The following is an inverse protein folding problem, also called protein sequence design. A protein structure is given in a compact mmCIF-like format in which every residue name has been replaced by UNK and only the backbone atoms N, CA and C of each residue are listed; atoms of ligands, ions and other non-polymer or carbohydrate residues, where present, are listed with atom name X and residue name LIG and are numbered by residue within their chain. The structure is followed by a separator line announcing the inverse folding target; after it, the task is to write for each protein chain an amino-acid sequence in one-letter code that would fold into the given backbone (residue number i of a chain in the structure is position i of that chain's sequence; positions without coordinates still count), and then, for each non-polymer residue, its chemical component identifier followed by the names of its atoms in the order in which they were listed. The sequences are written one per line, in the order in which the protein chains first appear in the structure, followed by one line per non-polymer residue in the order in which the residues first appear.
data_IF_607914547061
#
_entry.id   IF_607914547061
#
_cell.length_a   1.000
_cell.length_b   1.000
_cell.length_c   1.000
_cell.angle_alpha   90.00
_cell.angle_beta   90.00
_cell.angle_gamma   90.00
#
_symmetry.space_group_name_H-M   'P 1'
#
loop_
_entity.id
_entity.type
_entity.pdbx_description
1 polymer ?
#
# COMPACT_ATOMS: atom_id res chain seq x y z
N UNK A 1 8.52 -5.62 -25.14
CA UNK A 1 7.28 -5.03 -24.49
C UNK A 1 7.22 -5.82 -23.37
N UNK A 2 6.97 -5.48 -22.05
CA UNK A 2 6.83 -5.50 -20.84
C UNK A 2 5.33 -6.02 -20.29
N UNK A 3 5.31 -7.12 -18.86
CA UNK A 3 3.86 -8.18 -18.59
C UNK A 3 3.99 -7.19 -17.11
N UNK A 4 2.36 -7.03 -17.24
CA UNK A 4 2.33 -7.35 -15.57
C UNK A 4 3.18 -8.13 -15.40
N UNK A 5 3.67 -7.76 -13.66
CA UNK A 5 4.20 -9.18 -13.15
C UNK A 5 6.00 -9.26 -13.48
N UNK A 6 6.46 -8.75 -14.90
CA UNK A 6 7.50 -8.56 -15.19
C UNK A 6 8.23 -7.89 -13.84
N UNK A 7 10.08 -8.14 -13.73
CA UNK A 7 10.56 -7.32 -13.34
C UNK A 7 11.44 -7.37 -13.84
N UNK A 8 11.83 -5.77 -13.97
CA UNK A 8 12.97 -5.14 -15.20
C UNK A 8 13.55 -4.34 -14.38
N UNK A 9 15.09 -3.75 -14.68
CA UNK A 9 15.91 -3.04 -14.27
C UNK A 9 15.59 -1.30 -14.72
N UNK A 10 15.74 -0.88 -14.05
CA UNK A 10 15.94 0.65 -14.08
C UNK A 10 17.40 1.24 -14.97
N UNK A 11 17.33 1.95 -15.40
CA UNK A 11 18.51 2.95 -16.07
C UNK A 11 19.38 2.99 -15.06
N UNK A 12 20.37 2.96 -15.07
CA UNK A 12 21.42 3.48 -14.14
C UNK A 12 21.83 5.11 -14.14
N UNK A 13 21.74 5.70 -13.23
CA UNK A 13 21.41 7.41 -12.60
C UNK A 13 22.47 7.78 -14.04
N UNK A 14 24.00 7.17 -13.86
CA UNK A 14 24.56 8.25 -14.72
C UNK A 14 24.02 8.37 -16.21
N UNK A 15 23.36 6.95 -16.79
CA UNK A 15 22.78 7.40 -18.36
C UNK A 15 21.83 8.39 -17.88
N UNK A 16 20.59 8.19 -17.49
CA UNK A 16 19.75 9.36 -17.30
C UNK A 16 20.51 10.95 -16.89
N UNK A 17 21.26 11.11 -16.21
CA UNK A 17 22.57 12.09 -16.30
C UNK A 17 23.11 12.51 -17.86
N UNK A 18 23.19 11.62 -18.64
CA UNK A 18 24.00 11.88 -19.60
C UNK A 18 23.19 11.60 -21.29
N UNK A 19 21.49 11.24 -20.48
CA UNK A 19 20.87 11.34 -22.17
C UNK A 19 19.70 12.23 -21.76
N UNK A 20 19.33 12.42 -20.85
CA UNK A 20 17.98 13.23 -20.39
C UNK A 20 18.18 14.71 -20.35
N UNK A 21 17.36 15.73 -21.03
CA UNK A 21 17.58 16.76 -20.67
C UNK A 21 17.42 16.88 -19.44
N UNK A 22 18.42 17.85 -18.67
CA UNK A 22 17.98 18.77 -17.46
C UNK A 22 17.23 19.72 -17.33
N UNK A 23 16.26 20.36 -16.33
CA UNK A 23 15.66 20.81 -16.43
C UNK A 23 15.61 21.57 -14.66
N UNK A 24 15.63 22.88 -14.55
CA UNK A 24 15.66 23.99 -13.48
C UNK A 24 14.53 23.31 -12.39
N UNK A 25 14.40 22.17 -12.37
CA UNK A 25 13.19 21.78 -11.28
C UNK A 25 13.81 20.84 -9.51
N UNK A 26 13.71 21.07 -9.23
CA UNK A 26 13.96 20.16 -8.02
C UNK A 26 13.39 18.75 -7.90
N UNK A 27 12.02 18.93 -8.23
CA UNK A 27 11.48 17.62 -7.81
C UNK A 27 11.20 16.63 -8.79
N UNK A 28 11.80 17.15 -10.32
CA UNK A 28 11.56 16.84 -11.85
C UNK A 28 13.10 17.08 -12.47
N UNK A 29 14.10 16.62 -12.15
CA UNK A 29 15.39 17.60 -12.71
C UNK A 29 15.53 17.23 -14.06
N UNK A 30 15.13 15.88 -14.50
CA UNK A 30 14.67 15.47 -16.03
C UNK A 30 14.00 14.82 -17.12
N UNK A 31 14.18 15.10 -18.20
CA UNK A 31 13.29 14.80 -19.42
C UNK A 31 14.00 14.36 -20.28
N UNK A 32 13.01 12.66 -20.60
CA UNK A 32 13.17 12.34 -21.81
C UNK A 32 13.15 12.79 -22.92
N UNK A 33 14.44 13.34 -23.43
CA UNK A 33 14.19 13.88 -24.64
C UNK A 33 13.24 13.80 -25.74
N UNK A 34 12.77 12.33 -26.05
CA UNK A 34 11.96 11.56 -27.25
C UNK A 34 10.60 11.86 -27.07
N UNK A 35 10.01 11.54 -25.02
CA UNK A 35 8.78 11.48 -24.76
C UNK A 35 8.29 12.51 -23.97
N UNK A 36 8.79 13.54 -23.55
CA UNK A 36 8.72 14.67 -22.66
C UNK A 36 8.67 14.30 -21.57
N UNK A 37 8.90 13.13 -21.19
CA UNK A 37 8.51 12.76 -20.02
C UNK A 37 8.99 12.52 -18.87
N UNK A 38 8.87 13.33 -17.59
CA UNK A 38 9.45 13.85 -16.27
C UNK A 38 10.55 12.48 -15.73
N UNK A 39 11.39 12.34 -15.40
CA UNK A 39 12.18 11.39 -14.45
C UNK A 39 12.20 12.10 -13.23
N UNK A 40 11.38 12.06 -12.39
CA UNK A 40 11.46 12.50 -11.26
C UNK A 40 12.97 12.25 -10.26
N UNK A 41 12.60 12.82 -8.45
CA UNK A 41 13.45 12.24 -7.77
C UNK A 41 13.47 11.19 -7.31
N UNK A 42 12.37 10.53 -7.32
CA UNK A 42 12.09 9.07 -6.96
C UNK A 42 12.33 8.28 -7.40
N UNK A 43 11.90 8.61 -9.12
CA UNK A 43 12.65 7.61 -9.95
C UNK A 43 13.94 7.97 -9.85
N UNK A 44 14.74 8.84 -9.87
CA UNK A 44 16.63 8.65 -9.54
C UNK A 44 16.73 7.69 -8.48
N UNK A 45 16.17 8.03 -7.39
CA UNK A 45 15.98 6.34 -6.05
C UNK A 45 16.44 5.17 -6.87
N UNK A 46 15.65 4.82 -7.98
CA UNK A 46 15.13 3.57 -8.29
C UNK A 46 16.15 2.93 -9.23
N UNK A 47 17.21 4.11 -9.34
CA UNK A 47 18.28 3.60 -10.85
C UNK A 47 19.22 2.58 -10.28
N UNK A 48 19.61 1.74 -10.99
CA UNK A 48 20.07 0.45 -10.99
C UNK A 48 19.49 -0.81 -9.99
N UNK A 49 18.02 -0.68 -9.73
CA UNK A 49 17.49 -1.09 -8.96
C UNK A 49 15.92 -1.80 -9.79
N UNK A 50 16.24 -3.49 -9.67
CA UNK A 50 14.45 -3.89 -10.37
C UNK A 50 13.39 -3.47 -9.91
N UNK A 51 12.57 -3.34 -10.80
CA UNK A 51 11.03 -2.82 -10.28
C UNK A 51 9.80 -3.46 -11.04
N UNK A 52 8.92 -3.66 -10.11
CA UNK A 52 7.22 -4.62 -10.67
C UNK A 52 6.65 -3.89 -11.47
N UNK A 53 6.40 -4.37 -12.61
CA UNK A 53 5.27 -3.88 -13.54
C UNK A 53 4.17 -4.21 -12.92
N UNK A 54 3.18 -3.10 -12.50
CA UNK A 54 2.09 -3.40 -12.22
C UNK A 54 0.77 -3.50 -12.76
N UNK A 55 0.93 -2.41 -13.78
CA UNK A 55 -0.32 -1.91 -14.60
C UNK A 55 0.74 -1.30 -16.42
N UNK A 56 0.00 -1.70 -16.91
CA UNK A 56 -0.17 -1.30 -18.20
C UNK A 56 -0.89 -0.02 -18.98
N UNK A 57 -0.48 1.42 -19.01
CA UNK A 57 -1.70 2.06 -19.35
C UNK A 57 -1.02 2.61 -20.63
N UNK A 58 -1.68 2.24 -22.18
CA UNK A 58 -1.22 2.64 -23.54
C UNK A 58 0.22 2.73 -23.04
N UNK A 59 0.89 3.50 -23.49
CA UNK A 59 2.78 3.46 -23.50
C UNK A 59 3.36 3.73 -22.44
N UNK A 60 2.66 3.60 -21.45
CA UNK A 60 3.68 3.74 -19.97
C UNK A 60 3.34 2.48 -19.36
N UNK A 61 3.85 2.27 -18.30
CA UNK A 61 3.72 1.46 -17.05
C UNK A 61 3.67 2.04 -15.74
N UNK A 62 3.05 1.56 -15.42
CA UNK A 62 3.00 1.85 -13.55
C UNK A 62 3.63 0.94 -12.69
N UNK A 63 4.70 1.15 -11.68
CA UNK A 63 4.96 -0.14 -11.42
C UNK A 63 4.66 -0.09 -9.93
N UNK A 64 5.09 -0.80 -9.08
CA UNK A 64 4.37 -1.32 -7.26
C UNK A 64 5.16 -0.23 -6.73
N UNK A 65 6.74 -0.46 -6.89
CA UNK A 65 7.68 0.45 -5.89
C UNK A 65 7.50 2.04 -5.58
N UNK A 66 6.74 2.52 -6.96
CA UNK A 66 6.62 4.16 -6.76
C UNK A 66 5.72 4.98 -7.37
N UNK A 67 4.90 5.75 -7.58
CA UNK A 67 4.13 6.33 -8.49
C UNK A 67 4.95 7.22 -9.55
N UNK A 68 4.65 7.03 -10.53
CA UNK A 68 4.82 7.44 -11.73
C UNK A 68 4.61 7.05 -12.95
N UNK A 69 4.72 7.58 -14.37
CA UNK A 69 4.76 7.16 -15.88
C UNK A 69 5.85 6.54 -16.14
N UNK A 70 6.12 5.60 -16.69
CA UNK A 70 7.12 4.95 -16.68
C UNK A 70 7.05 4.42 -18.17
N UNK A 71 7.94 4.62 -19.19
CA UNK A 71 8.32 3.72 -20.64
C UNK A 71 9.62 3.11 -20.77
N UNK A 72 9.37 2.41 -21.95
CA UNK A 72 10.58 1.62 -22.47
C UNK A 72 11.87 2.38 -22.23
N UNK A 73 11.94 3.21 -22.06
CA UNK A 73 13.29 3.65 -22.24
C UNK A 73 13.85 4.21 -20.44
N UNK A 74 12.94 3.82 -19.91
CA UNK A 74 13.35 3.93 -18.34
C UNK A 74 14.27 2.61 -17.60
N UNK A 75 14.02 1.58 -18.39
CA UNK A 75 14.54 0.34 -18.20
C UNK A 75 15.58 -0.26 -19.49
N UNK A 76 16.71 -1.51 -18.66
CA UNK A 76 17.51 -1.87 -19.26
C UNK A 76 17.10 -3.44 -19.13
N UNK A 77 17.16 -4.07 -20.49
CA UNK A 77 17.47 -5.39 -20.72
C UNK A 77 15.95 -5.76 -20.71
N UNK A 78 15.91 -7.21 -21.13
CA UNK A 78 14.49 -8.32 -20.64
C UNK A 78 14.49 -8.39 -19.71
N UNK A 79 12.83 -8.80 -19.24
CA UNK A 79 12.62 -8.82 -17.78
C UNK A 79 13.01 -10.12 -17.05
N UNK A 80 13.16 -9.96 -16.24
CA UNK A 80 13.85 -11.08 -15.44
C UNK A 80 12.76 -11.59 -15.12
N UNK A 81 12.49 -13.18 -15.17
CA UNK A 81 11.50 -14.09 -14.72
C UNK A 81 11.74 -14.05 -12.95
N UNK A 82 10.41 -14.26 -12.30
CA UNK A 82 10.62 -13.47 -10.93
C UNK A 82 11.35 -15.00 -10.58
N UNK A 83 12.52 -14.84 -9.69
CA UNK A 83 13.08 -15.96 -9.22
C UNK A 83 12.39 -16.77 -8.16
N UNK A 84 12.54 -18.15 -7.66
CA UNK A 84 11.42 -18.74 -6.58
C UNK A 84 11.65 -17.86 -5.71
N UNK A 85 12.49 -17.35 -5.22
CA UNK A 85 12.71 -16.48 -4.36
C UNK A 85 12.30 -15.04 -4.16
N UNK A 86 11.99 -14.21 -4.94
CA UNK A 86 11.36 -13.16 -5.61
C UNK A 86 9.29 -13.43 -5.81
N UNK A 87 8.83 -14.60 -6.20
CA UNK A 87 8.26 -15.08 -6.17
C UNK A 87 7.82 -15.63 -4.48
N UNK A 88 8.27 -16.10 -3.43
CA UNK A 88 8.29 -16.50 -2.07
C UNK A 88 7.96 -15.04 -1.52
N UNK A 89 9.09 -13.91 -1.53
CA UNK A 89 9.39 -12.81 -1.13
C UNK A 89 8.01 -11.56 -1.22
N UNK A 90 7.41 -12.28 -2.55
CA UNK A 90 6.50 -10.99 -2.86
C UNK A 90 4.77 -12.03 -2.74
N UNK A 91 4.35 -13.22 -2.34
CA UNK A 91 3.48 -13.84 -1.41
C UNK A 91 3.70 -13.77 -0.49
N UNK A 92 4.76 -13.88 0.56
CA UNK A 92 4.72 -13.47 1.79
C UNK A 92 4.56 -11.86 2.12
N UNK A 93 5.06 -11.24 1.66
CA UNK A 93 4.09 -9.58 1.99
C UNK A 93 3.30 -9.45 1.43
N UNK A 94 2.07 -10.07 0.64
CA UNK A 94 1.06 -9.90 0.44
C UNK A 94 0.22 -10.15 1.33
N UNK A 95 0.92 -11.89 2.30
CA UNK A 95 0.23 -12.75 3.47
C UNK A 95 0.45 -11.81 4.60
N UNK A 96 1.38 -11.09 4.79
CA UNK A 96 1.81 -10.19 5.62
C UNK A 96 0.75 -9.11 5.72
N UNK A 97 0.46 -8.62 4.95
CA UNK A 97 -0.31 -7.12 4.69
C UNK A 97 -2.03 -7.58 4.83
N UNK A 98 -2.36 -8.36 4.41
CA UNK A 98 -3.50 -9.17 4.38
C UNK A 98 -3.94 -9.53 5.74
N UNK A 99 -2.82 -10.00 6.71
CA UNK A 99 -2.75 -10.93 8.07
C UNK A 99 -3.08 -9.52 8.63
N UNK A 100 -2.34 -8.29 8.59
CA UNK A 100 -2.11 -6.86 9.40
C UNK A 100 -3.93 -6.14 8.77
N UNK A 101 -4.25 -6.52 7.64
CA UNK A 101 -5.76 -6.37 7.94
C UNK A 101 -6.92 -6.89 8.39
N UNK A 102 -6.46 -7.91 8.47
CA UNK A 102 -7.50 -8.92 9.44
C UNK A 102 -7.36 -8.87 10.16
N UNK A 103 -6.37 -8.68 11.25
CA UNK A 103 -5.82 -8.55 12.50
C UNK A 103 -6.77 -6.78 13.00
N UNK A 104 -6.47 -5.92 12.23
CA UNK A 104 -7.13 -4.74 12.24
C UNK A 104 -8.60 -4.18 12.11
N UNK A 105 -9.35 -5.57 11.79
CA UNK A 105 -10.65 -6.21 11.62
C UNK A 105 -11.56 -6.74 12.96
N UNK A 106 -10.39 -7.53 12.70
CA UNK A 106 -10.97 -8.70 14.09
C UNK A 106 -10.94 -7.44 15.42
N UNK A 107 -9.69 -6.50 15.48
CA UNK A 107 -9.73 -5.69 16.80
C UNK A 107 -10.43 -4.86 17.02
N UNK A 108 -10.54 -4.13 15.78
CA UNK A 108 -12.20 -3.65 15.43
C UNK A 108 -13.56 -3.94 16.10
N UNK A 109 -13.75 -5.69 15.84
CA UNK A 109 -14.82 -6.10 16.56
C UNK A 109 -14.97 -6.45 17.59
N UNK A 110 -13.62 -6.55 18.32
CA UNK A 110 -13.50 -6.84 19.70
C UNK A 110 -13.90 -5.41 20.55
N UNK A 111 -13.80 -4.13 19.98
CA UNK A 111 -13.33 -3.04 20.24
C UNK A 111 -15.45 -2.72 20.77
N UNK A 112 -15.83 -3.25 19.20
CA UNK A 112 -17.16 -3.06 19.45
C UNK A 112 -18.04 -3.80 20.33
N UNK A 113 -17.83 -5.05 20.28
CA UNK A 113 -18.12 -6.11 21.77
C UNK A 113 -17.86 -5.91 23.01
N UNK A 114 -16.91 -5.22 23.29
CA UNK A 114 -16.93 -4.09 24.58
C UNK A 114 -17.85 -3.04 25.27
N UNK A 115 -17.61 -2.09 23.78
CA UNK A 115 -19.15 -1.62 23.87
C UNK A 115 -20.33 -1.92 24.32
N UNK A 116 -20.87 -3.08 23.50
CA UNK A 116 -21.80 -3.61 23.39
C UNK A 116 -22.18 -4.44 25.28
N UNK A 117 -21.17 -4.73 25.51
CA UNK A 117 -20.97 -5.37 26.83
C UNK A 117 -20.96 -4.35 28.22
N UNK A 118 -20.44 -3.39 27.60
CA UNK A 118 -20.45 -2.32 28.97
C UNK A 118 -21.68 -2.05 28.79
N UNK A 119 -22.52 -1.79 27.70
CA UNK A 119 -24.18 -1.29 27.82
C UNK A 119 -24.86 -2.32 28.49
N UNK A 120 -24.81 -3.39 27.88
CA UNK A 120 -25.64 -4.45 28.49
C UNK A 120 -25.25 -4.34 29.97
N UNK A 121 -24.29 -4.30 30.83
CA UNK A 121 -24.02 -4.10 31.89
C UNK A 121 -24.89 -3.11 32.86
N UNK A 122 -24.86 -1.83 32.14
CA UNK A 122 -25.57 -0.49 32.53
C UNK A 122 -26.60 -0.82 32.69
N UNK A 123 -27.36 -1.49 31.78
CA UNK A 123 -28.81 -2.02 31.92
C UNK A 123 -29.53 -2.93 32.64
N UNK A 124 -28.48 -3.97 33.03
CA UNK A 124 -28.96 -4.85 33.93
C UNK A 124 -28.90 -4.34 35.35
N UNK A 125 -27.82 -3.12 35.94
CA UNK A 125 -27.66 -2.92 36.75
C UNK A 125 -29.18 -1.68 37.05
N UNK A 126 -29.50 -0.96 36.13
CA UNK A 126 -30.64 -0.11 36.08
C UNK A 126 -31.83 -0.92 36.21
N UNK A 127 -31.72 -2.18 35.89
CA UNK A 127 -32.81 -3.20 36.23
C UNK A 127 -33.29 -3.56 38.10
N UNK A 128 -31.69 -3.74 38.19
CA UNK A 128 -31.42 -4.46 39.49
C UNK A 128 -31.76 -2.94 40.37
N UNK A 129 -31.87 -1.89 40.19
CA UNK A 129 -32.18 -0.71 41.10
C UNK A 129 -33.72 -0.73 40.78
N UNK A 130 -34.28 -0.66 39.81
CA UNK A 130 -35.72 -0.73 39.24
C UNK A 130 -36.67 -2.09 40.48
N UNK A 131 -35.70 -3.21 40.56
CA UNK A 131 -36.35 -4.37 41.61
C UNK A 131 -36.31 -3.98 42.76
N UNK A 132 -35.07 -3.30 42.91
CA UNK A 132 -35.08 -2.89 44.42
C UNK A 132 -35.77 -1.53 45.14
N UNK A 133 -36.04 -0.98 44.12
CA UNK A 133 -37.41 0.30 44.19
C UNK A 133 -38.67 -0.22 44.42
N UNK A 134 -39.15 -1.57 43.37
CA UNK A 134 -40.47 -2.36 43.77
C UNK A 134 -40.48 -3.12 44.79
N UNK A 135 -39.44 -3.55 45.49
CA UNK A 135 -39.74 -4.31 46.95
C UNK A 135 -39.22 -3.54 47.75
N UNK A 136 -38.90 -2.15 47.94
CA UNK A 136 -39.10 -1.11 49.06
C UNK A 136 -40.65 -1.14 49.10
N UNK A 137 -41.15 -0.90 48.21
CA UNK A 137 -42.51 0.13 47.80
C UNK A 137 -42.95 -0.94 48.46
N UNK A 138 -43.44 -2.61 47.94
CA UNK A 138 -44.07 -3.35 48.58
C UNK A 138 -44.06 -3.79 49.92
N UNK A 139 -42.61 -3.46 50.61
CA UNK A 139 -42.82 -3.84 51.95
C UNK A 139 -43.22 -2.40 52.81
N UNK A 140 -43.57 -1.00 52.20
CA UNK A 140 -44.18 -0.22 53.03
C UNK A 140 -45.33 -0.41 52.83
N UNK A 141 -46.51 -1.05 52.11
CA UNK A 141 -47.57 -1.60 52.29
C UNK A 141 -47.99 -2.31 52.82
#
# INVERSE_FOLDING_TARGET
MYKVGDRIMVVEKEFVESTFNKIDNPFCPYIHPNTGIGFNMNMMKMCGTYVTIKHIVGNYYLIEEIEGRWVDDFFIGDSLAPTKLQEYRYTRKNIVNNLGDEIARITKLVDESEEIQLEMLKQIKHLDDLIEEIISDMCKQ
#
